data_IF_438544646706
#
_entry.id   IF_438544646706
#
_cell.length_a   1.000
_cell.length_b   1.000
_cell.length_c   1.000
_cell.angle_alpha   90.00
_cell.angle_beta   90.00
_cell.angle_gamma   90.00
#
_symmetry.space_group_name_H-M   'P 1'
#
loop_
_entity.id
_entity.type
_entity.pdbx_description
1 polymer ?
#
# COMPACT_ATOMS: atom_id res chain seq x y z
N UNK A 1 13.37 -38.06 18.80
CA UNK A 1 13.15 -36.73 20.07
C UNK A 1 13.05 -36.05 19.19
N UNK A 2 11.36 -35.49 18.71
CA UNK A 2 10.66 -34.18 18.18
C UNK A 2 10.52 -33.10 18.62
N UNK A 3 10.03 -32.04 18.73
CA UNK A 3 9.41 -31.11 19.35
C UNK A 3 9.07 -29.76 17.80
N UNK A 4 8.22 -30.11 17.30
CA UNK A 4 8.04 -28.94 16.09
C UNK A 4 7.28 -27.82 16.78
N UNK A 5 7.67 -26.74 16.36
CA UNK A 5 6.55 -25.38 16.86
C UNK A 5 6.24 -24.84 15.74
N UNK A 6 5.11 -24.35 15.54
CA UNK A 6 4.64 -23.13 14.82
C UNK A 6 3.96 -22.12 15.16
N UNK A 7 4.46 -20.71 14.44
CA UNK A 7 3.37 -20.19 15.33
C UNK A 7 3.25 -19.04 13.48
N UNK A 8 1.60 -18.25 14.00
CA UNK A 8 1.10 -18.01 12.75
C UNK A 8 -0.23 -16.64 13.13
N UNK A 9 -0.59 -16.02 12.17
CA UNK A 9 -0.67 -14.95 12.64
C UNK A 9 -2.84 -15.47 11.63
N UNK A 10 -4.10 -14.41 12.56
CA UNK A 10 -4.95 -14.30 11.63
C UNK A 10 -4.69 -12.93 11.59
N UNK A 11 -5.20 -12.05 10.09
CA UNK A 11 -4.89 -10.05 10.26
C UNK A 11 -6.13 -10.03 9.38
N UNK A 12 -6.50 -8.69 9.59
CA UNK A 12 -7.36 -8.10 10.29
C UNK A 12 -8.75 -8.12 8.83
N UNK A 13 -7.90 -9.00 7.86
CA UNK A 13 -9.14 -9.67 6.90
C UNK A 13 -9.31 -11.36 7.35
N UNK A 14 -9.32 -11.25 8.98
CA UNK A 14 -10.06 -12.26 9.20
C UNK A 14 -11.18 -13.64 8.36
N UNK A 15 -10.61 -14.32 7.59
CA UNK A 15 -12.18 -15.15 6.89
C UNK A 15 -11.85 -16.13 6.63
N UNK A 16 -12.88 -17.34 7.65
CA UNK A 16 -12.50 -18.70 7.76
C UNK A 16 -14.49 -18.61 7.78
N UNK A 17 -15.02 -19.43 7.29
CA UNK A 17 -16.58 -20.07 7.46
C UNK A 17 -16.32 -21.59 7.31
N UNK A 18 -17.38 -22.26 8.47
CA UNK A 18 -17.54 -23.52 9.01
C UNK A 18 -18.71 -23.85 8.44
N UNK A 19 -18.50 -24.97 7.55
CA UNK A 19 -19.92 -25.60 6.33
C UNK A 19 -20.31 -27.17 7.17
N UNK A 20 -21.42 -27.95 7.36
CA UNK A 20 -21.10 -29.11 7.88
C UNK A 20 -22.73 -29.36 6.67
N UNK A 21 -22.51 -30.63 6.33
CA UNK A 21 -23.72 -31.57 5.50
C UNK A 21 -24.44 -32.37 6.34
N UNK A 22 -25.35 -32.47 6.39
CA UNK A 22 -25.64 -33.97 7.08
C UNK A 22 -27.13 -34.43 6.58
N UNK A 23 -28.20 -35.48 6.90
CA UNK A 23 -29.03 -35.83 6.68
C UNK A 23 -30.15 -34.46 6.32
N UNK A 24 -30.03 -33.85 6.90
CA UNK A 24 -31.32 -32.05 7.19
C UNK A 24 -31.02 -31.24 5.89
N UNK A 25 -29.72 -31.07 5.81
CA UNK A 25 -29.26 -30.20 4.61
C UNK A 25 -27.81 -30.18 4.16
N UNK A 26 -27.54 -28.48 3.86
CA UNK A 26 -26.23 -27.95 3.98
C UNK A 26 -26.64 -26.92 5.10
N UNK A 27 -25.61 -26.57 5.79
CA UNK A 27 -25.03 -25.50 6.89
C UNK A 27 -23.87 -24.65 6.55
N UNK A 28 -24.26 -23.50 6.97
CA UNK A 28 -22.98 -22.49 7.00
C UNK A 28 -22.74 -21.88 8.02
N UNK A 29 -22.14 -21.61 8.22
CA UNK A 29 -21.65 -20.64 9.82
C UNK A 29 -22.19 -19.56 9.01
N UNK A 30 -22.89 -19.03 10.05
CA UNK A 30 -23.56 -17.87 10.16
C UNK A 30 -22.50 -16.17 10.48
N UNK A 31 -22.13 -15.11 9.99
CA UNK A 31 -21.94 -14.25 10.22
C UNK A 31 -22.46 -13.02 10.36
N UNK A 32 -21.54 -11.74 10.81
CA UNK A 32 -22.18 -10.80 11.02
C UNK A 32 -23.01 -9.74 9.53
N UNK A 33 -24.14 -9.43 9.71
CA UNK A 33 -24.54 -8.77 8.25
C UNK A 33 -24.54 -7.44 8.73
N UNK A 34 -24.79 -6.69 9.99
CA UNK A 34 -25.09 -5.28 10.29
C UNK A 34 -23.53 -4.62 11.29
N UNK A 35 -22.21 -4.86 10.41
CA UNK A 35 -21.25 -4.81 11.00
C UNK A 35 -21.21 -3.27 11.66
N UNK A 36 -21.67 -2.54 10.99
CA UNK A 36 -21.85 -0.99 11.40
C UNK A 36 -22.03 -0.71 13.09
N UNK A 37 -22.77 -1.60 13.68
CA UNK A 37 -23.49 -1.51 14.94
C UNK A 37 -22.56 -1.81 15.74
N UNK A 38 -20.91 -1.98 15.53
CA UNK A 38 -19.21 -1.88 16.27
C UNK A 38 -18.93 -0.94 16.26
N UNK A 39 -19.31 -0.01 15.30
CA UNK A 39 -18.76 1.10 15.25
C UNK A 39 -19.47 2.35 16.18
N UNK A 40 -18.59 2.94 16.83
CA UNK A 40 -19.25 3.99 18.06
C UNK A 40 -19.84 5.25 17.54
N UNK A 41 -20.84 5.85 17.72
CA UNK A 41 -21.59 6.89 16.93
C UNK A 41 -20.56 8.06 17.20
N UNK A 42 -19.59 8.50 17.88
CA UNK A 42 -19.01 9.61 17.74
C UNK A 42 -17.93 9.27 16.60
N UNK A 43 -17.67 8.14 15.99
CA UNK A 43 -16.62 7.56 15.21
C UNK A 43 -16.72 7.50 13.68
N UNK A 44 -18.33 7.86 13.94
CA UNK A 44 -18.71 7.24 11.98
C UNK A 44 -18.31 8.90 11.26
N UNK A 45 -18.38 9.64 11.60
CA UNK A 45 -18.07 10.78 10.95
C UNK A 45 -17.05 11.75 11.64
N UNK A 46 -16.00 11.08 12.04
CA UNK A 46 -14.55 11.70 12.02
C UNK A 46 -14.41 11.63 10.83
N UNK A 47 -13.82 13.10 10.28
CA UNK A 47 -12.91 13.55 9.45
C UNK A 47 -11.80 13.20 9.38
N UNK A 48 -10.96 13.85 8.54
CA UNK A 48 -9.53 13.62 8.35
C UNK A 48 -8.89 13.67 9.10
N UNK A 49 -9.03 14.45 10.50
CA UNK A 49 -8.39 15.46 11.77
C UNK A 49 -6.73 16.16 10.89
N UNK A 50 -6.43 16.75 11.54
CA UNK A 50 -5.02 17.03 11.22
C UNK A 50 -4.16 16.58 10.62
N UNK A 51 -3.55 16.68 9.37
CA UNK A 51 -2.53 15.78 8.71
C UNK A 51 -2.41 16.95 7.86
N UNK A 52 -0.92 16.80 7.49
CA UNK A 52 -0.15 17.33 6.49
C UNK A 52 -0.37 17.33 4.72
N UNK A 53 -1.23 18.32 4.68
CA UNK A 53 -1.36 17.94 2.67
C UNK A 53 -0.23 18.02 2.11
N UNK A 54 -0.25 17.03 1.36
CA UNK A 54 0.83 16.88 0.26
C UNK A 54 0.51 16.77 -1.07
N UNK A 55 0.94 17.61 -2.12
CA UNK A 55 0.12 17.82 -3.65
C UNK A 55 1.42 17.18 -4.37
N UNK A 56 1.13 15.16 -4.57
CA UNK A 56 1.73 14.90 -5.58
C UNK A 56 1.83 15.24 -7.02
N UNK A 57 1.03 16.37 -7.36
CA UNK A 57 1.04 16.75 -8.99
C UNK A 57 2.27 17.72 -8.55
N UNK A 58 3.47 17.65 -8.08
CA UNK A 58 4.17 19.15 -8.13
C UNK A 58 5.78 17.75 -8.65
N UNK A 59 6.47 18.78 -8.97
CA UNK A 59 7.82 17.95 -9.69
C UNK A 59 8.65 17.23 -8.41
N UNK A 60 8.66 16.06 -8.55
CA UNK A 60 9.39 15.34 -7.26
C UNK A 60 10.01 15.90 -6.69
N UNK A 61 11.37 16.35 -6.69
CA UNK A 61 12.23 17.30 -5.76
C UNK A 61 11.27 18.69 -5.10
N UNK A 62 10.30 19.10 -5.76
CA UNK A 62 9.24 19.86 -4.72
C UNK A 62 8.96 18.66 -3.38
N UNK A 63 7.96 18.14 -3.79
CA UNK A 63 7.17 17.19 -2.92
C UNK A 63 8.76 16.64 -1.82
N UNK A 64 9.62 15.77 -2.25
CA UNK A 64 10.76 15.83 -1.45
C UNK A 64 11.11 16.92 -0.51
N UNK A 65 11.48 17.73 -0.92
CA UNK A 65 11.52 19.52 -0.16
C UNK A 65 10.72 19.70 0.93
N UNK A 66 9.09 19.30 1.12
CA UNK A 66 8.28 19.56 1.48
C UNK A 66 8.47 18.28 2.68
N UNK A 67 8.19 17.22 2.00
CA UNK A 67 8.37 15.98 3.25
C UNK A 67 9.58 15.63 4.19
N UNK A 68 10.55 16.48 3.51
CA UNK A 68 11.90 17.13 4.63
C UNK A 68 11.64 17.85 5.32
N UNK A 69 10.66 18.43 5.44
CA UNK A 69 10.56 19.72 6.74
C UNK A 69 9.49 18.89 8.13
N UNK A 70 9.20 17.47 7.97
CA UNK A 70 8.84 16.81 8.86
C UNK A 70 9.49 15.95 9.25
N UNK A 71 9.25 15.34 10.45
CA UNK A 71 9.85 14.19 11.20
C UNK A 71 9.41 13.10 10.89
N UNK A 72 9.85 11.97 11.36
CA UNK A 72 9.08 10.06 10.95
C UNK A 72 7.76 10.28 11.59
N UNK A 73 6.79 9.59 11.13
CA UNK A 73 5.23 9.18 12.39
C UNK A 73 4.51 10.96 12.23
N UNK A 74 5.08 11.45 11.21
CA UNK A 74 4.33 12.52 10.83
C UNK A 74 2.95 12.23 9.68
N UNK A 75 1.69 12.30 10.33
CA UNK A 75 0.64 11.95 9.32
C UNK A 75 0.48 13.22 8.16
N UNK A 76 -0.04 12.71 6.98
CA UNK A 76 0.02 12.98 5.89
C UNK A 76 -1.29 12.98 5.14
N UNK A 77 -2.04 13.42 4.36
CA UNK A 77 -2.91 13.55 3.21
C UNK A 77 -2.74 13.55 2.18
N UNK A 78 -2.73 13.11 1.36
CA UNK A 78 -2.07 12.95 0.04
C UNK A 78 -2.75 13.02 -1.16
N UNK A 79 -2.31 14.27 -2.08
CA UNK A 79 -3.66 14.37 -3.43
C UNK A 79 -2.89 14.01 -4.65
N UNK A 80 -2.69 13.50 -5.51
CA UNK A 80 -2.26 13.60 -7.06
C UNK A 80 -2.10 12.14 -7.78
N UNK A 81 -1.33 12.37 -8.66
CA UNK A 81 -1.06 10.32 -9.58
C UNK A 81 -0.03 10.01 -8.58
N UNK A 82 -0.27 8.62 -8.55
CA UNK A 82 0.85 7.75 -7.84
C UNK A 82 0.59 6.76 -9.02
N UNK A 83 2.13 5.75 -9.52
CA UNK A 83 2.09 5.02 -9.79
C UNK A 83 2.00 3.12 -8.92
N UNK A 84 0.92 2.19 -9.53
CA UNK A 84 1.33 1.16 -8.61
C UNK A 84 1.76 0.28 -9.38
N UNK A 85 2.77 -0.32 -8.21
CA UNK A 85 3.45 -1.43 -8.86
C UNK A 85 4.01 -2.23 -7.45
N UNK A 86 4.31 -3.56 -7.93
CA UNK A 86 4.18 -4.44 -6.95
C UNK A 86 5.98 -5.86 -7.04
N UNK A 87 5.65 -6.71 -6.60
CA UNK A 87 6.78 -8.03 -6.54
C UNK A 87 6.92 -7.66 -8.45
N UNK A 88 6.22 -8.22 -9.26
CA UNK A 88 6.64 -8.84 -10.68
C UNK A 88 7.22 -7.18 -11.21
N UNK A 89 6.73 -6.07 -11.53
CA UNK A 89 6.76 -4.83 -11.48
C UNK A 89 8.12 -4.52 -11.03
N UNK A 90 8.40 -4.43 -9.86
CA UNK A 90 10.15 -4.37 -9.39
C UNK A 90 11.20 -5.35 -10.22
N UNK A 91 10.96 -6.54 -10.25
CA UNK A 91 12.03 -7.60 -11.00
C UNK A 91 12.26 -6.70 -12.52
N UNK A 92 11.38 -6.68 -13.07
CA UNK A 92 10.90 -5.50 -14.46
C UNK A 92 11.93 -4.66 -14.78
N UNK A 93 11.80 -3.62 -13.62
CA UNK A 93 12.37 -2.97 -13.60
C UNK A 93 13.85 -3.10 -13.26
N UNK A 94 13.72 -3.65 -12.32
CA UNK A 94 15.75 -4.12 -12.03
C UNK A 94 16.08 -4.71 -13.56
N UNK A 95 15.47 -6.11 -13.70
CA UNK A 95 15.73 -6.33 -15.19
C UNK A 95 16.46 -5.28 -16.22
N UNK A 96 15.72 -4.61 -16.25
CA UNK A 96 15.70 -3.40 -17.32
C UNK A 96 17.21 -2.70 -16.73
N UNK A 97 17.41 -2.33 -15.63
CA UNK A 97 18.81 -2.05 -15.55
C UNK A 97 19.47 -2.42 -15.76
N UNK A 98 19.76 -3.74 -15.58
CA UNK A 98 20.57 -4.87 -15.33
C UNK A 98 20.99 -4.89 -17.09
N UNK A 99 20.24 -4.69 -17.54
CA UNK A 99 20.08 -4.94 -18.99
C UNK A 99 20.57 -3.84 -19.86
N UNK A 100 20.75 -2.64 -19.31
CA UNK A 100 21.69 -1.16 -19.71
C UNK A 100 20.56 -0.24 -20.31
N UNK A 101 18.98 -0.42 -19.53
CA UNK A 101 17.95 0.85 -20.07
C UNK A 101 17.58 1.04 -19.13
N UNK A 102 17.47 2.68 -19.41
CA UNK A 102 17.10 3.29 -18.22
C UNK A 102 15.72 2.56 -17.56
N UNK A 103 15.48 3.84 -16.32
CA UNK A 103 14.16 3.33 -16.17
C UNK A 103 12.95 4.27 -16.25
N UNK A 104 11.49 3.96 -16.37
CA UNK A 104 10.49 4.40 -17.45
C UNK A 104 10.28 5.73 -16.53
N UNK A 105 10.19 7.15 -16.99
CA UNK A 105 10.15 8.22 -16.81
C UNK A 105 8.80 8.35 -15.21
N UNK A 106 8.16 7.68 -15.88
CA UNK A 106 6.66 7.75 -14.89
C UNK A 106 7.30 7.05 -13.45
N UNK A 107 8.35 6.33 -13.00
CA UNK A 107 8.93 6.00 -11.94
C UNK A 107 9.76 6.84 -11.40
N UNK A 108 10.24 7.65 -11.97
CA UNK A 108 10.91 8.67 -11.25
C UNK A 108 9.96 9.92 -11.03
N UNK A 109 9.57 10.65 -11.60
CA UNK A 109 8.40 11.34 -11.85
C UNK A 109 7.24 11.32 -10.43
N UNK A 110 6.40 10.37 -10.78
CA UNK A 110 5.88 9.85 -9.37
C UNK A 110 6.29 8.53 -8.45
N UNK A 111 5.37 9.10 -6.81
CA UNK A 111 5.45 7.95 -6.04
C UNK A 111 4.94 6.67 -6.42
N UNK A 112 5.76 5.94 -6.02
CA UNK A 112 5.24 4.49 -6.21
C UNK A 112 4.43 3.58 -4.69
N UNK A 113 3.11 3.12 -5.51
CA UNK A 113 2.75 2.59 -4.72
C UNK A 113 2.30 1.04 -4.40
N UNK A 114 2.67 0.34 -3.44
CA UNK A 114 2.62 -0.57 -3.61
C UNK A 114 1.12 -1.84 -3.29
N UNK A 115 0.60 -1.75 -4.42
CA UNK A 115 -0.33 -2.39 -4.65
C UNK A 115 -0.66 -3.32 -5.77
N UNK A 116 -1.82 -4.01 -6.02
CA UNK A 116 -2.74 -4.97 -6.55
C UNK A 116 -3.92 -4.42 -6.37
N UNK A 117 -4.60 -4.66 -7.68
CA UNK A 117 -6.32 -3.73 -7.52
C UNK A 117 -7.31 -5.33 -7.63
N UNK A 118 -8.25 -5.34 -6.51
CA UNK A 118 -9.03 -6.07 -7.15
C UNK A 118 -9.81 -5.64 -8.38
N UNK A 119 -10.37 -6.63 -9.03
CA UNK A 119 -11.71 -6.48 -9.91
C UNK A 119 -12.25 -5.07 -9.66
N UNK A 120 -12.56 -4.11 -10.78
CA UNK A 120 -13.49 -2.68 -10.36
C UNK A 120 -15.12 -3.31 -10.90
N UNK A 121 -16.03 -3.03 -9.57
CA UNK A 121 -17.14 -3.38 -10.00
C UNK A 121 -17.62 -2.45 -10.96
N UNK A 122 -18.89 -2.38 -11.69
CA UNK A 122 -19.65 -1.59 -12.34
C UNK A 122 -20.31 -0.52 -12.13
N UNK A 123 -19.76 0.41 -12.24
CA UNK A 123 -19.88 2.35 -11.81
C UNK A 123 -18.88 2.83 -10.98
N UNK A 124 -18.03 1.99 -10.00
CA UNK A 124 -17.06 2.34 -9.14
C UNK A 124 -15.54 2.68 -10.35
N UNK A 125 -14.88 3.89 -9.65
CA UNK A 125 -13.78 3.98 -10.11
C UNK A 125 -12.62 2.68 -9.72
N UNK A 126 -12.71 2.10 -8.84
CA UNK A 126 -11.45 1.11 -8.66
C UNK A 126 -12.35 0.24 -8.09
N UNK A 127 -11.81 -1.04 -7.87
CA UNK A 127 -11.95 -2.28 -6.96
C UNK A 127 -11.43 -1.84 -5.63
N UNK A 128 -11.13 -2.75 -4.49
CA UNK A 128 -10.52 -2.72 -3.36
C UNK A 128 -9.24 -2.68 -3.51
N UNK A 129 -8.32 -1.59 -2.98
CA UNK A 129 -7.11 -1.39 -3.91
C UNK A 129 -6.13 -0.84 -2.12
N UNK A 130 -5.54 -1.79 -1.65
CA UNK A 130 -5.18 -1.30 0.04
C UNK A 130 -3.57 -1.65 -0.32
N UNK A 131 -2.81 -1.13 0.46
CA UNK A 131 -1.22 -1.22 0.49
C UNK A 131 -0.74 -2.91 0.77
N UNK A 132 0.17 -3.60 -0.14
CA UNK A 132 1.04 -4.18 0.13
C UNK A 132 1.93 -4.32 1.14
N UNK A 133 2.34 -5.30 1.45
CA UNK A 133 4.12 -5.44 2.13
C UNK A 133 5.36 -5.03 2.13
N UNK A 134 5.49 -3.71 2.55
CA UNK A 134 6.13 -2.99 2.07
C UNK A 134 7.93 -3.94 1.69
N UNK A 135 8.26 -4.73 2.79
CA UNK A 135 9.32 -5.75 3.06
C UNK A 135 9.82 -6.32 1.50
N UNK A 136 9.25 -6.65 1.28
CA UNK A 136 9.24 -7.44 0.12
C UNK A 136 9.64 -6.65 -1.50
N UNK A 137 10.10 -5.44 -0.93
CA UNK A 137 10.37 -4.67 -1.98
C UNK A 137 12.12 -3.98 -1.91
N UNK A 138 12.43 -4.53 -0.54
CA UNK A 138 13.94 -3.76 0.31
C UNK A 138 14.33 -3.36 -0.74
N UNK A 139 15.19 -5.11 -1.25
CA UNK A 139 16.08 -5.33 -2.02
C UNK A 139 16.31 -4.67 -3.46
N UNK A 140 14.96 -3.66 -3.91
CA UNK A 140 14.84 -2.78 -5.04
C UNK A 140 15.47 -1.62 -4.75
N UNK A 141 15.26 -1.20 -3.25
CA UNK A 141 15.16 0.53 -3.19
C UNK A 141 16.39 0.88 -3.74
N UNK A 142 17.53 0.54 -3.44
CA UNK A 142 18.72 1.26 -3.52
C UNK A 142 18.83 1.63 -4.79
N UNK A 143 18.70 0.38 -5.64
CA UNK A 143 19.15 0.34 -7.10
C UNK A 143 18.36 0.80 -7.45
N UNK A 144 16.76 1.20 -7.18
CA UNK A 144 15.75 2.29 -8.21
C UNK A 144 16.20 3.57 -7.67
N UNK A 145 16.62 3.89 -6.59
CA UNK A 145 16.94 5.40 -6.04
C UNK A 145 18.39 5.90 -6.62
N UNK A 146 19.22 4.87 -6.77
CA UNK A 146 20.15 5.41 -7.63
C UNK A 146 20.79 5.94 -9.01
N UNK A 147 19.18 5.22 -9.39
CA UNK A 147 18.78 5.99 -10.97
C UNK A 147 17.54 6.80 -11.02
N UNK A 148 17.43 7.20 -10.15
CA UNK A 148 16.43 8.43 -9.70
C UNK A 148 14.85 7.88 -9.80
N UNK A 149 14.58 6.82 -9.67
CA UNK A 149 13.02 6.15 -9.39
C UNK A 149 13.18 6.09 -7.82
N UNK A 150 11.64 5.73 -7.42
CA UNK A 150 11.26 4.88 -6.13
C UNK A 150 11.68 5.80 -5.08
N UNK A 151 11.72 7.54 -5.61
CA UNK A 151 12.16 8.24 -4.48
C UNK A 151 10.99 8.74 -3.46
N UNK A 152 9.89 8.21 -3.53
CA UNK A 152 9.29 8.16 -2.74
C UNK A 152 7.98 6.96 -2.72
N UNK A 153 7.70 6.39 -1.95
CA UNK A 153 7.40 4.71 -1.87
C UNK A 153 6.47 4.59 -0.69
N UNK A 154 5.11 4.80 -1.26
CA UNK A 154 3.86 4.30 -0.32
C UNK A 154 3.73 2.36 -0.27
N UNK A 155 3.44 1.98 1.15
CA UNK A 155 3.01 0.34 1.10
C UNK A 155 2.59 0.34 3.01
N UNK A 156 2.44 -0.71 3.47
CA UNK A 156 2.33 -0.95 4.95
C UNK A 156 3.19 -2.19 5.13
N UNK A 157 3.54 -1.63 6.50
CA UNK A 157 4.75 -2.69 7.38
C UNK A 157 5.78 -2.02 7.50
N UNK A 158 6.79 -2.69 8.52
CA UNK A 158 8.53 -1.84 8.85
C UNK A 158 8.73 -2.32 7.55
N UNK A 159 10.18 -1.79 7.59
CA UNK A 159 10.68 -2.12 6.12
C UNK A 159 12.16 -2.55 7.00
N UNK A 160 13.26 -3.05 6.49
CA UNK A 160 14.31 -3.50 6.93
C UNK A 160 15.49 -2.01 6.84
N UNK A 161 16.75 -2.33 7.71
CA UNK A 161 17.89 -1.18 8.04
C UNK A 161 18.31 -0.62 6.59
N UNK A 162 18.46 -1.52 5.74
CA UNK A 162 18.59 -1.35 4.06
C UNK A 162 18.47 0.09 3.39
N UNK A 163 16.58 -0.09 3.79
CA UNK A 163 15.80 1.06 3.53
C UNK A 163 15.58 2.15 4.03
N UNK A 164 16.15 2.07 5.14
CA UNK A 164 16.77 3.39 6.16
C UNK A 164 17.96 4.21 5.60
N UNK A 165 18.83 3.44 5.02
CA UNK A 165 20.12 3.24 4.47
C UNK A 165 19.84 4.37 3.51
N UNK A 166 19.68 3.44 2.36
CA UNK A 166 19.18 4.03 0.63
C UNK A 166 18.05 5.02 1.17
N UNK A 167 16.97 5.46 1.85
CA UNK A 167 16.84 6.60 1.91
C UNK A 167 17.46 8.15 2.30
N UNK A 168 17.76 8.02 3.39
CA UNK A 168 19.18 8.60 3.70
C UNK A 168 20.62 9.19 2.79
N UNK A 169 20.66 7.71 1.95
CA UNK A 169 21.71 8.22 0.74
C UNK A 169 21.57 8.96 -0.64
N UNK A 170 19.91 8.91 -0.57
CA UNK A 170 19.12 9.34 -1.99
C UNK A 170 18.58 10.62 -1.65
N UNK A 171 17.93 10.76 -0.50
CA UNK A 171 17.19 11.48 -0.17
C UNK A 171 15.42 11.13 -0.15
N UNK A 172 15.22 9.90 -0.73
CA UNK A 172 13.87 8.95 -0.69
C UNK A 172 12.95 9.21 0.52
N UNK A 173 12.13 8.39 0.51
CA UNK A 173 11.14 8.75 1.91
C UNK A 173 10.07 7.09 1.67
N UNK A 174 9.87 6.74 2.92
CA UNK A 174 8.54 6.07 2.97
C UNK A 174 7.46 5.91 3.87
N UNK A 175 6.05 6.52 3.05
CA UNK A 175 5.26 6.73 3.62
C UNK A 175 4.41 5.19 4.35
N UNK A 176 3.91 4.98 5.19
CA UNK A 176 3.15 4.10 5.72
C UNK A 176 1.31 4.21 5.69
N UNK A 177 1.14 3.75 5.14
CA UNK A 177 -0.53 3.41 4.69
C UNK A 177 -0.87 2.26 5.66
N UNK A 178 -2.24 2.56 6.02
CA UNK A 178 -3.02 1.54 6.68
C UNK A 178 -3.09 0.26 5.86
N UNK A 179 -2.69 -0.68 6.50
CA UNK A 179 -3.23 -1.93 6.03
C UNK A 179 -4.10 -2.19 6.40
N UNK A 180 -5.58 -2.80 5.55
CA UNK A 180 -6.76 -3.57 5.85
C UNK A 180 -7.66 -2.69 5.02
N UNK A 181 -8.11 -1.61 5.12
CA UNK A 181 -9.43 -0.67 5.15
C UNK A 181 -9.37 -0.62 3.34
N UNK A 182 -9.24 -1.39 2.35
CA UNK A 182 -8.78 -1.55 0.96
C UNK A 182 -10.31 -0.73 0.45
N UNK A 183 -11.40 -1.44 0.84
CA UNK A 183 -12.40 -0.74 0.39
C UNK A 183 -12.66 0.82 0.71
N UNK A 184 -12.69 1.17 1.46
CA UNK A 184 -12.62 2.41 1.81
C UNK A 184 -11.97 3.38 1.40
N UNK A 185 -10.38 2.67 1.53
CA UNK A 185 -9.33 3.29 0.34
C UNK A 185 -10.16 3.64 -1.25
N UNK A 186 -10.83 2.45 -1.57
CA UNK A 186 -10.70 2.63 -2.84
C UNK A 186 -12.59 3.37 -3.22
N UNK A 187 -13.32 3.70 -2.14
CA UNK A 187 -14.43 4.22 -2.56
C UNK A 187 -14.39 5.83 -1.91
N UNK A 188 -13.08 6.11 -0.88
CA UNK A 188 -13.15 7.54 -0.22
C UNK A 188 -11.56 8.28 -0.91
N UNK A 189 -10.45 7.64 -1.37
CA UNK A 189 -9.37 8.27 -1.73
C UNK A 189 -9.48 7.73 -3.30
N UNK A 190 -9.63 6.74 -3.81
CA UNK A 190 -9.10 6.84 -5.56
C UNK A 190 -10.09 7.09 -6.66
N UNK A 191 -10.13 7.53 -7.35
CA UNK A 191 -10.49 8.60 -7.95
C UNK A 191 -10.94 7.90 -9.88
N UNK A 192 -9.42 7.43 -10.15
CA UNK A 192 -9.28 7.10 -11.58
C UNK A 192 -8.47 6.40 -11.70
N UNK A 193 -8.08 5.06 -12.32
CA UNK A 193 -6.87 3.75 -11.92
C UNK A 193 -7.23 3.21 -13.58
N UNK A 194 -5.93 3.31 -14.18
CA UNK A 194 -5.60 3.21 -15.70
C UNK A 194 -4.14 2.10 -15.45
N UNK A 195 -4.53 1.36 -16.46
CA UNK A 195 -3.34 0.59 -16.60
C UNK A 195 -1.99 0.81 -17.78
N UNK A 196 -1.12 1.20 -16.85
CA UNK A 196 -0.03 1.98 -18.14
C UNK A 196 1.25 0.40 -18.48
#
# INVERSE_FOLDING_TARGET
ASCPVGMGVSCSADRNIKAKINREGIWIAKLEHTPGQYIPPALRQAGEGDAVKVDLNRPMKEILAQLSQYPVSTRLSLTGTIIVGRDIAHAKLKERIESGEDLPQYIKDHPIYYAGPAKTPAGYPSGSLGPTTAGRMDSYVDLLQSHGGSMIMLAKGNRSQQVTDACKKHGGFYLGSIGGPAAVLAQQSIKHLECV
#
